data_IF_370244779458
#
_entry.id   IF_370244779458
#
_cell.length_a   1.000
_cell.length_b   1.000
_cell.length_c   1.000
_cell.angle_alpha   90.00
_cell.angle_beta   90.00
_cell.angle_gamma   90.00
#
_symmetry.space_group_name_H-M   'P 1'
#
loop_
_entity.id
_entity.type
_entity.pdbx_description
1 polymer ?
#
# COMPACT_ATOMS: atom_id res chain seq x y z
N UNK A 1 -2.55 -31.73 51.15
CA UNK A 1 -3.98 -32.14 51.74
C UNK A 1 -4.93 -31.21 51.73
N UNK A 2 -6.09 -31.91 51.88
CA UNK A 2 -7.58 -31.55 51.67
C UNK A 2 -7.75 -29.71 50.92
N UNK A 3 -8.64 -29.48 50.14
CA UNK A 3 -9.87 -29.95 49.12
C UNK A 3 -10.33 -29.33 48.18
N UNK A 4 -11.26 -29.61 46.97
CA UNK A 4 -11.87 -28.46 46.21
C UNK A 4 -13.58 -27.90 46.28
N UNK A 5 -13.75 -26.94 45.35
CA UNK A 5 -14.91 -27.04 45.13
C UNK A 5 -14.90 -26.08 43.63
N UNK A 6 -15.93 -25.99 42.68
CA UNK A 6 -17.70 -26.39 42.79
C UNK A 6 -18.23 -25.60 42.82
N UNK A 7 -19.34 -25.34 42.23
CA UNK A 7 -20.03 -25.89 41.22
C UNK A 7 -21.51 -24.80 41.06
N UNK A 8 -21.91 -24.76 39.66
CA UNK A 8 -23.58 -24.69 39.03
C UNK A 8 -23.36 -23.08 39.17
N UNK A 9 -24.44 -22.66 38.21
CA UNK A 9 -25.63 -22.96 37.33
C UNK A 9 -25.55 -21.47 36.14
N UNK A 10 -25.59 -21.70 35.09
CA UNK A 10 -26.63 -21.99 33.97
C UNK A 10 -28.25 -21.45 34.01
N UNK A 11 -28.65 -20.88 32.66
CA UNK A 11 -29.69 -20.58 32.24
C UNK A 11 -28.73 -19.94 30.71
N UNK A 12 -29.47 -20.43 29.95
CA UNK A 12 -30.96 -20.47 29.11
C UNK A 12 -31.78 -19.00 28.91
N UNK A 13 -31.52 -18.66 27.67
CA UNK A 13 -32.69 -17.99 26.51
C UNK A 13 -32.81 -18.79 25.69
N UNK A 14 -34.13 -18.89 25.39
CA UNK A 14 -34.72 -19.97 23.84
C UNK A 14 -35.90 -19.61 23.56
N UNK A 15 -36.02 -18.09 22.74
CA UNK A 15 -37.41 -18.26 22.00
C UNK A 15 -36.68 -17.93 20.41
N UNK A 16 -37.29 -19.27 19.40
CA UNK A 16 -38.67 -19.63 19.18
C UNK A 16 -39.60 -18.19 18.53
N UNK A 17 -39.62 -17.89 17.45
CA UNK A 17 -40.47 -18.10 16.67
C UNK A 17 -40.41 -17.60 15.34
N UNK A 18 -40.48 -18.70 13.72
CA UNK A 18 -41.59 -19.02 13.36
C UNK A 18 -42.63 -17.74 12.95
N UNK A 19 -42.51 -17.70 11.60
CA UNK A 19 -43.32 -18.01 10.83
C UNK A 19 -42.79 -17.64 9.33
N UNK A 20 -42.89 -18.44 8.08
CA UNK A 20 -44.05 -18.52 6.43
C UNK A 20 -43.61 -16.85 6.19
N UNK A 21 -43.82 -16.57 5.10
CA UNK A 21 -44.21 -17.74 3.98
C UNK A 21 -43.53 -17.21 2.63
N UNK A 22 -42.44 -18.57 1.42
CA UNK A 22 -43.52 -19.15 0.32
C UNK A 22 -43.74 -17.89 -0.46
N UNK A 23 -42.36 -18.19 -1.84
CA UNK A 23 -43.30 -18.63 -3.37
C UNK A 23 -41.52 -18.27 -4.05
N UNK A 24 -41.14 -19.58 -5.18
CA UNK A 24 -42.07 -20.33 -6.27
C UNK A 24 -42.74 -19.93 -6.71
N UNK A 25 -42.07 -19.54 -8.31
CA UNK A 25 -42.26 -19.51 -9.86
C UNK A 25 -41.32 -19.61 -10.40
N UNK A 26 -41.56 -19.98 -11.82
CA UNK A 26 -40.29 -20.86 -12.58
C UNK A 26 -40.02 -20.12 -14.24
N UNK A 27 -39.23 -20.93 -14.96
CA UNK A 27 -38.77 -20.78 -16.43
C UNK A 27 -40.02 -20.85 -17.21
N UNK A 28 -39.28 -20.68 -18.03
CA UNK A 28 -39.71 -20.91 -19.99
C UNK A 28 -40.78 -19.54 -20.68
N UNK A 29 -40.70 -19.30 -21.43
CA UNK A 29 -40.29 -19.83 -23.29
C UNK A 29 -40.63 -19.21 -24.41
N UNK A 30 -39.42 -19.30 -25.10
CA UNK A 30 -39.83 -18.84 -27.08
C UNK A 30 -40.53 -17.40 -27.29
N UNK A 31 -39.79 -17.40 -28.57
CA UNK A 31 -39.29 -18.01 -29.51
C UNK A 31 -38.95 -16.99 -30.47
N UNK A 32 -38.50 -17.31 -31.97
CA UNK A 32 -37.55 -16.68 -33.20
C UNK A 32 -38.19 -15.85 -33.99
N UNK A 33 -37.59 -15.15 -35.03
CA UNK A 33 -37.94 -14.79 -36.42
C UNK A 33 -37.60 -13.46 -37.03
N UNK A 34 -37.55 -13.37 -38.15
CA UNK A 34 -36.01 -12.70 -39.05
C UNK A 34 -36.00 -11.95 -40.37
N UNK A 35 -35.03 -11.70 -40.33
CA UNK A 35 -34.57 -10.79 -42.22
C UNK A 35 -35.28 -9.25 -41.98
N UNK A 36 -34.65 -8.49 -42.74
CA UNK A 36 -33.35 -8.40 -43.15
C UNK A 36 -32.35 -6.97 -43.11
N UNK A 37 -31.45 -7.03 -44.13
CA UNK A 37 -30.56 -6.14 -44.31
C UNK A 37 -30.92 -4.96 -45.36
N UNK A 38 -30.53 -3.78 -46.25
CA UNK A 38 -29.52 -3.61 -47.01
C UNK A 38 -27.61 -2.78 -46.47
N UNK A 39 -27.40 -2.77 -46.77
CA UNK A 39 -26.30 -1.72 -46.92
C UNK A 39 -25.62 -0.44 -47.61
N UNK A 40 -25.94 0.23 -47.05
CA UNK A 40 -25.45 2.03 -47.74
C UNK A 40 -24.32 2.45 -46.90
N UNK A 41 -23.38 2.96 -47.52
CA UNK A 41 -21.85 3.61 -46.75
C UNK A 41 -21.43 4.64 -47.81
N UNK A 42 -20.81 5.39 -47.48
CA UNK A 42 -20.83 6.28 -46.29
C UNK A 42 -20.54 8.12 -47.17
N UNK A 43 -20.79 9.15 -45.62
CA UNK A 43 -19.97 10.05 -46.11
C UNK A 43 -20.21 11.48 -44.93
N UNK A 44 -19.58 12.56 -44.61
CA UNK A 44 -19.27 12.74 -43.06
C UNK A 44 -19.58 14.09 -42.91
N UNK A 45 -19.38 14.63 -41.86
CA UNK A 45 -19.01 16.13 -41.34
C UNK A 45 -20.48 16.89 -40.55
N UNK A 46 -20.36 16.65 -39.04
CA UNK A 46 -20.74 17.83 -38.17
C UNK A 46 -20.16 17.80 -37.00
N UNK A 47 -18.96 18.21 -36.63
CA UNK A 47 -18.50 18.68 -35.44
C UNK A 47 -18.38 20.23 -35.13
N UNK A 48 -18.81 20.75 -34.12
CA UNK A 48 -17.30 21.23 -33.11
C UNK A 48 -18.36 21.18 -32.08
N UNK A 49 -17.30 21.37 -30.94
CA UNK A 49 -18.12 21.95 -29.30
C UNK A 49 -17.92 20.78 -28.24
N UNK A 50 -17.56 19.72 -28.30
CA UNK A 50 -17.21 19.81 -26.66
C UNK A 50 -15.53 19.93 -26.48
N UNK A 51 -14.53 20.79 -26.24
CA UNK A 51 -13.45 20.75 -25.86
C UNK A 51 -12.56 20.27 -24.57
N UNK A 52 -13.20 19.26 -24.21
CA UNK A 52 -12.14 18.89 -23.03
C UNK A 52 -11.28 18.24 -23.52
N UNK A 53 -9.85 18.56 -24.36
CA UNK A 53 -8.63 17.88 -24.28
C UNK A 53 -8.32 18.40 -22.78
N UNK A 54 -7.98 16.91 -21.99
CA UNK A 54 -7.49 17.28 -20.79
C UNK A 54 -6.15 17.29 -20.83
N UNK A 55 -5.77 18.44 -21.34
CA UNK A 55 -4.17 19.18 -21.63
C UNK A 55 -3.72 19.81 -19.59
N UNK A 56 -3.59 18.70 -19.41
CA UNK A 56 -2.47 18.72 -17.69
C UNK A 56 -1.32 18.24 -18.57
N UNK A 57 -0.36 18.61 -19.16
CA UNK A 57 0.57 18.20 -19.82
C UNK A 57 1.55 18.98 -18.53
N UNK A 58 2.22 18.11 -17.33
CA UNK A 58 3.06 17.99 -16.56
C UNK A 58 4.48 17.21 -16.75
N UNK A 59 4.88 17.44 -18.36
CA UNK A 59 6.44 17.30 -18.93
C UNK A 59 7.12 17.92 -17.82
N UNK A 60 7.03 18.11 -16.83
CA UNK A 60 8.27 19.02 -15.89
C UNK A 60 9.23 17.59 -15.53
N UNK A 61 9.85 17.63 -15.82
CA UNK A 61 11.10 16.69 -15.98
C UNK A 61 11.15 16.25 -15.39
N UNK A 62 11.07 14.76 -15.39
CA UNK A 62 11.43 13.75 -13.91
C UNK A 62 13.07 13.55 -13.71
N UNK A 63 13.24 13.76 -12.43
CA UNK A 63 14.47 13.53 -11.94
C UNK A 63 15.24 12.99 -12.06
N UNK A 64 16.21 12.87 -13.13
CA UNK A 64 16.31 11.56 -13.81
C UNK A 64 17.72 10.31 -12.75
N UNK A 65 18.13 11.48 -11.82
CA UNK A 65 19.46 10.60 -11.07
C UNK A 65 18.51 9.73 -10.06
N UNK A 66 19.43 8.18 -9.83
CA UNK A 66 19.01 7.33 -9.07
C UNK A 66 18.62 7.82 -7.64
N UNK A 67 18.32 6.94 -7.01
CA UNK A 67 18.08 7.23 -5.65
C UNK A 67 18.77 6.87 -4.82
N UNK A 68 19.65 8.14 -3.87
CA UNK A 68 20.34 8.08 -3.44
C UNK A 68 20.37 7.34 -1.97
N UNK A 69 21.11 5.97 -1.48
CA UNK A 69 21.24 5.41 0.08
C UNK A 69 22.37 5.67 0.51
N UNK A 70 22.53 6.60 1.68
CA UNK A 70 23.62 6.12 2.36
C UNK A 70 23.51 4.83 3.71
N UNK A 71 24.86 4.20 3.55
CA UNK A 71 24.89 3.34 4.13
C UNK A 71 25.44 3.27 5.29
N UNK A 72 25.21 3.33 6.37
CA UNK A 72 25.52 3.64 7.72
C UNK A 72 26.59 2.39 8.36
N UNK A 73 27.31 2.14 8.42
CA UNK A 73 27.69 1.07 9.06
C UNK A 73 28.11 0.67 10.67
N UNK A 74 27.56 -0.26 11.11
CA UNK A 74 27.04 -0.58 12.38
C UNK A 74 28.15 -1.00 13.30
N UNK A 75 29.33 -1.32 12.84
CA UNK A 75 30.70 -1.77 13.50
C UNK A 75 30.94 -0.73 15.07
N UNK A 76 31.44 -1.55 15.54
CA UNK A 76 31.28 -3.02 16.42
C UNK A 76 30.07 -4.09 16.67
N UNK A 77 29.10 -3.00 17.27
CA UNK A 77 28.31 -3.54 17.77
C UNK A 77 27.52 -4.62 16.37
N UNK A 78 27.20 -4.41 14.79
CA UNK A 78 27.00 -5.24 14.32
C UNK A 78 28.06 -5.50 13.11
N UNK A 79 28.55 -6.72 12.84
CA UNK A 79 30.24 -6.96 12.30
C UNK A 79 29.77 -6.74 11.30
N UNK A 80 29.84 -6.14 10.23
CA UNK A 80 29.77 -6.18 8.55
C UNK A 80 28.25 -5.53 8.55
N UNK A 81 27.87 -5.11 9.04
CA UNK A 81 25.72 -4.62 8.70
C UNK A 81 25.45 -2.98 8.72
N UNK A 82 25.20 -2.88 7.15
CA UNK A 82 25.06 -1.31 6.70
C UNK A 82 23.25 -1.46 7.04
N UNK A 83 23.32 -0.39 7.42
CA UNK A 83 21.89 0.60 7.81
C UNK A 83 21.50 1.74 6.52
N UNK A 84 20.73 1.36 5.61
CA UNK A 84 20.44 2.26 4.84
C UNK A 84 19.41 3.63 4.96
N UNK A 85 19.76 4.36 4.55
CA UNK A 85 19.30 5.94 4.74
C UNK A 85 18.88 6.50 3.67
N UNK A 86 17.41 6.61 2.91
CA UNK A 86 17.32 7.20 1.59
C UNK A 86 16.33 8.64 1.85
N UNK A 87 16.33 9.43 0.88
CA UNK A 87 15.12 10.41 0.64
C UNK A 87 13.76 9.37 0.80
N UNK A 88 12.42 10.19 0.95
CA UNK A 88 11.50 9.28 0.52
C UNK A 88 11.00 8.84 -1.20
N UNK A 89 11.00 7.92 -1.39
CA UNK A 89 11.41 6.85 -2.76
C UNK A 89 9.68 7.55 -4.01
N UNK A 90 10.23 8.18 -4.96
CA UNK A 90 8.62 8.61 -5.37
C UNK A 90 8.23 10.33 -5.08
N UNK A 91 8.44 10.77 -4.19
CA UNK A 91 8.48 11.98 -3.83
C UNK A 91 8.57 12.76 -4.90
N UNK A 92 6.98 13.60 -4.89
CA UNK A 92 6.87 14.95 -5.88
C UNK A 92 6.30 16.18 -5.30
N UNK A 93 7.33 16.64 -4.72
CA UNK A 93 7.24 18.48 -3.75
C UNK A 93 7.83 19.04 -4.35
N UNK A 94 7.95 20.77 -3.99
CA UNK A 94 8.32 21.54 -4.67
C UNK A 94 9.64 20.99 -6.03
N UNK A 95 10.82 20.76 -6.29
CA UNK A 95 11.83 20.90 -6.88
C UNK A 95 12.16 19.14 -6.91
N UNK A 96 11.40 18.59 -6.41
CA UNK A 96 12.18 17.39 -6.37
C UNK A 96 10.90 16.74 -7.14
N UNK A 97 11.00 15.76 -8.01
CA UNK A 97 9.92 15.08 -8.82
C UNK A 97 10.93 14.04 -8.93
N UNK A 98 10.58 12.80 -8.47
CA UNK A 98 10.67 11.57 -8.35
C UNK A 98 9.95 10.40 -9.19
N UNK A 99 10.21 8.96 -9.56
CA UNK A 99 9.14 8.20 -9.95
C UNK A 99 8.71 7.14 -9.35
N UNK A 100 7.88 7.01 -8.72
CA UNK A 100 7.93 5.97 -7.38
C UNK A 100 8.24 4.43 -7.84
N UNK A 101 7.73 4.07 -9.38
CA UNK A 101 8.31 2.49 -9.97
C UNK A 101 9.65 2.40 -10.15
N UNK A 102 10.10 3.39 -10.52
CA UNK A 102 11.75 3.37 -10.99
C UNK A 102 12.50 3.40 -9.68
N UNK A 103 11.81 4.31 -8.72
CA UNK A 103 12.87 4.04 -7.30
C UNK A 103 12.48 2.82 -6.85
N UNK A 104 11.01 2.22 -6.81
CA UNK A 104 11.51 0.88 -5.93
C UNK A 104 11.63 -0.23 -6.88
N UNK A 105 12.29 -0.07 -8.37
CA UNK A 105 12.93 -1.18 -9.27
C UNK A 105 14.37 -0.70 -8.52
N UNK A 106 14.91 -0.05 -8.62
CA UNK A 106 16.44 0.44 -7.44
C UNK A 106 16.53 -0.22 -6.55
N UNK A 107 15.67 0.29 -5.73
CA UNK A 107 15.93 -0.43 -3.70
C UNK A 107 15.51 -1.97 -4.11
N UNK A 108 14.99 -2.53 -5.10
CA UNK A 108 14.96 -4.14 -5.49
C UNK A 108 16.11 -4.84 -6.13
N UNK A 109 16.43 -3.86 -7.26
CA UNK A 109 17.72 -4.01 -7.60
C UNK A 109 19.00 -3.89 -6.41
N UNK A 110 18.93 -3.19 -5.37
CA UNK A 110 19.64 -3.28 -4.36
C UNK A 110 19.61 -4.22 -3.41
N UNK A 111 18.65 -4.92 -3.48
CA UNK A 111 18.68 -6.41 -3.15
C UNK A 111 18.20 -6.06 -1.42
N UNK A 112 17.19 -5.24 -0.91
CA UNK A 112 16.71 -4.31 0.21
C UNK A 112 15.83 -5.06 0.38
N UNK A 113 15.35 -5.67 1.60
CA UNK A 113 14.59 -6.57 2.04
C UNK A 113 13.05 -5.84 3.32
N UNK A 114 14.00 -4.90 3.99
CA UNK A 114 13.40 -4.76 5.19
C UNK A 114 12.94 -2.92 5.16
N UNK A 115 11.92 -2.32 5.29
CA UNK A 115 11.47 -1.17 4.78
C UNK A 115 10.86 -0.18 5.90
N UNK A 116 12.03 0.31 6.77
CA UNK A 116 11.32 1.34 8.14
C UNK A 116 10.72 2.79 7.74
N UNK A 117 9.54 2.52 7.25
CA UNK A 117 8.53 3.94 6.61
C UNK A 117 8.42 5.17 8.36
N UNK A 118 9.20 6.16 8.37
CA UNK A 118 8.43 7.05 9.42
C UNK A 118 7.46 7.58 9.24
N UNK A 119 7.21 8.32 7.98
CA UNK A 119 6.44 8.89 7.13
C UNK A 119 5.12 9.21 7.85
N UNK A 120 4.15 9.73 8.15
CA UNK A 120 2.76 9.54 8.54
C UNK A 120 2.06 9.48 6.99
N UNK A 121 0.84 8.92 7.18
CA UNK A 121 0.05 9.07 6.20
C UNK A 121 -0.43 10.36 5.20
N UNK A 122 -0.30 11.50 6.25
CA UNK A 122 -0.61 12.84 6.00
C UNK A 122 0.54 13.51 4.77
N UNK A 123 1.80 13.06 5.36
CA UNK A 123 3.05 13.31 4.80
C UNK A 123 3.38 12.57 3.26
N UNK A 124 2.75 11.37 3.52
CA UNK A 124 2.79 9.93 2.12
C UNK A 124 1.43 10.66 1.08
N UNK A 125 0.94 11.44 1.14
CA UNK A 125 -0.34 11.98 0.39
C UNK A 125 0.48 13.82 0.36
N UNK A 126 0.69 14.46 1.07
CA UNK A 126 1.47 15.47 0.95
C UNK A 126 2.63 15.19 -0.15
N UNK A 127 3.17 14.60 -0.28
CA UNK A 127 4.22 14.12 -0.91
C UNK A 127 4.12 12.90 -2.31
N UNK A 128 2.49 12.98 -2.32
CA UNK A 128 1.64 12.35 -3.96
C UNK A 128 2.44 11.05 -4.09
N UNK A 129 2.41 9.84 -3.11
CA UNK A 129 2.81 8.52 -2.97
C UNK A 129 2.31 8.12 -1.40
N UNK A 130 1.03 8.12 -1.83
CA UNK A 130 0.07 7.91 -1.02
C UNK A 130 0.09 5.85 -1.04
N UNK A 131 0.60 5.76 -2.33
CA UNK A 131 0.71 4.12 -1.88
C UNK A 131 1.69 3.30 -1.78
N UNK A 132 2.70 4.34 -1.30
CA UNK A 132 4.26 3.64 -0.59
C UNK A 132 4.26 2.17 -0.09
N UNK A 133 3.48 2.32 0.85
CA UNK A 133 3.56 1.12 1.76
C UNK A 133 3.19 -0.06 1.01
N UNK A 134 1.81 0.27 0.26
CA UNK A 134 1.25 -1.16 -0.70
C UNK A 134 2.19 -1.76 -1.89
N UNK A 135 3.05 -0.20 -2.49
CA UNK A 135 4.03 -0.66 -3.40
C UNK A 135 5.44 -1.65 -3.09
N UNK A 136 5.77 -1.00 -1.86
CA UNK A 136 6.69 -2.14 -1.61
C UNK A 136 6.26 -3.85 -1.33
N UNK A 137 5.22 -3.70 -0.60
CA UNK A 137 4.35 -5.09 -0.02
C UNK A 137 4.14 -5.46 -1.62
N UNK A 138 3.59 -4.77 -2.38
CA UNK A 138 3.76 -5.86 -3.80
C UNK A 138 4.82 -6.48 -4.77
N UNK A 139 5.97 -5.54 -4.14
CA UNK A 139 7.59 -5.66 -4.67
C UNK A 139 8.18 -6.79 -3.78
N UNK A 140 7.47 -7.41 -2.90
CA UNK A 140 7.98 -8.31 -1.93
C UNK A 140 8.69 -7.96 -0.88
N UNK A 141 8.86 -6.75 -0.57
CA UNK A 141 9.44 -6.05 0.82
C UNK A 141 8.62 -5.97 1.29
N UNK A 142 9.43 -6.33 2.91
CA UNK A 142 8.68 -6.08 4.34
C UNK A 142 8.41 -4.22 4.16
N UNK A 143 7.52 -4.28 5.12
CA UNK A 143 7.62 -2.94 5.58
C UNK A 143 7.14 -2.41 7.02
N UNK A 144 7.93 -1.79 7.78
CA UNK A 144 7.50 -1.56 9.52
C UNK A 144 7.24 0.09 9.50
N UNK A 145 5.86 0.25 9.16
CA UNK A 145 5.54 1.60 9.38
C UNK A 145 5.10 1.86 10.97
N UNK A 146 5.75 3.32 11.36
CA UNK A 146 5.77 3.70 12.25
C UNK A 146 6.00 5.82 12.18
N UNK A 147 4.97 6.02 12.29
CA UNK A 147 4.44 7.25 11.69
C UNK A 147 5.00 8.22 12.67
N UNK A 148 6.17 9.06 12.96
CA UNK A 148 6.13 9.58 13.57
C UNK A 148 6.37 11.54 12.73
N UNK A 149 5.14 12.21 13.33
CA UNK A 149 4.86 13.53 12.66
C UNK A 149 6.19 14.62 12.40
N UNK A 150 6.07 15.24 11.27
CA UNK A 150 7.61 16.04 10.89
C UNK A 150 7.93 17.18 12.09
N UNK A 151 9.12 17.59 12.28
CA UNK A 151 9.08 17.77 13.65
C UNK A 151 8.88 17.45 14.83
N UNK A 152 8.82 16.05 15.15
CA UNK A 152 8.01 15.64 16.22
C UNK A 152 9.60 14.55 16.69
N UNK A 153 9.71 13.99 18.04
CA UNK A 153 10.26 12.95 18.41
C UNK A 153 9.02 11.52 18.55
N UNK A 154 9.47 10.37 18.35
CA UNK A 154 8.68 9.61 18.94
C UNK A 154 8.54 9.68 20.36
N UNK A 155 7.19 8.88 20.85
CA UNK A 155 7.09 8.58 21.91
C UNK A 155 8.33 7.04 22.23
N UNK A 156 8.90 7.31 24.13
CA UNK A 156 10.07 6.16 24.26
C UNK A 156 9.46 4.64 23.31
N UNK A 157 8.17 4.41 23.97
CA UNK A 157 7.29 2.85 23.37
C UNK A 157 7.62 2.81 21.96
N UNK A 158 7.01 3.58 21.18
CA UNK A 158 7.43 3.18 19.50
C UNK A 158 9.32 3.26 19.33
N UNK A 159 9.49 4.29 20.12
CA UNK A 159 11.05 4.11 20.03
C UNK A 159 11.69 2.82 20.11
N UNK A 160 11.74 2.33 21.44
CA UNK A 160 11.71 1.27 21.86
C UNK A 160 11.22 -0.02 20.62
N UNK A 161 9.67 -0.30 20.42
CA UNK A 161 9.67 -0.87 19.09
C UNK A 161 10.58 -0.96 17.92
N UNK A 162 10.91 0.51 17.74
CA UNK A 162 11.67 0.58 16.14
C UNK A 162 12.87 0.24 15.96
N UNK A 163 13.57 -0.23 17.30
CA UNK A 163 14.62 -0.27 17.33
C UNK A 163 14.78 -2.26 18.20
N UNK A 164 13.57 -2.41 18.49
CA UNK A 164 13.92 -3.76 18.88
C UNK A 164 13.26 -4.83 17.36
N UNK A 165 12.44 -3.61 16.29
CA UNK A 165 12.31 -4.43 15.02
C UNK A 165 13.61 -4.32 13.92
N UNK A 166 14.40 -2.91 14.86
CA UNK A 166 15.41 -2.75 13.41
C UNK A 166 16.63 -3.85 13.98
N UNK A 167 16.82 -4.09 14.84
CA UNK A 167 17.85 -4.96 15.95
C UNK A 167 17.11 -6.54 15.06
N UNK A 168 15.99 -7.22 15.11
CA UNK A 168 15.58 -8.07 14.69
C UNK A 168 16.24 -8.41 13.35
N UNK A 169 15.90 -7.27 12.14
CA UNK A 169 15.93 -7.62 11.31
C UNK A 169 17.80 -7.36 10.98
N UNK A 170 18.65 -6.89 11.51
CA UNK A 170 20.10 -6.32 11.38
C UNK A 170 20.18 -8.25 12.12
N UNK A 171 19.72 -8.82 13.07
CA UNK A 171 20.55 -10.26 13.67
C UNK A 171 20.06 -10.94 12.74
N UNK A 172 19.05 -11.09 11.83
CA UNK A 172 18.81 -11.66 10.52
C UNK A 172 19.73 -11.39 9.12
N UNK A 173 20.19 -10.57 9.30
CA UNK A 173 21.19 -10.14 8.24
C UNK A 173 20.53 -9.60 6.97
N UNK A 174 19.37 -8.76 7.53
CA UNK A 174 18.50 -8.33 6.31
C UNK A 174 18.91 -7.24 5.83
N UNK A 175 18.60 -6.76 4.42
CA UNK A 175 19.71 -5.52 4.54
C UNK A 175 17.71 -4.52 4.02
N UNK A 176 18.23 -3.63 5.61
CA UNK A 176 17.22 -3.27 5.93
C UNK A 176 17.72 -1.14 5.79
N UNK A 177 16.57 -0.59 5.34
CA UNK A 177 16.58 0.59 4.81
C UNK A 177 16.07 1.14 5.91
N UNK A 178 16.01 2.98 6.24
CA UNK A 178 14.94 3.91 6.70
C UNK A 178 14.61 5.26 6.03
N UNK A 179 13.29 5.53 6.06
CA UNK A 179 12.92 7.23 5.35
C UNK A 179 12.12 7.92 6.26
#
# INVERSE_FOLDING_TARGET
>A
MVKPLRDRDRDQDQDRDRDRDRDRGPDTAEGPGPTASPRLSPQPAAAPADGFASSDDEAAEEEASPLHISWLSLSPLYSSEFLGLCSLPGCRFKDVRRNLQKDIGELKSCGIQDIFVLCTRGELSKYRVPNLIDSYQQHGMCVHHHPIPDGNAPDIATCCKILEELRTCLENKRKTMIQ
#
